data_IF_060520206430
#
_entry.id   IF_060520206430
#
_cell.length_a   1.000
_cell.length_b   1.000
_cell.length_c   1.000
_cell.angle_alpha   90.00
_cell.angle_beta   90.00
_cell.angle_gamma   90.00
#
_symmetry.space_group_name_H-M   'P 1'
#
loop_
_entity.id
_entity.type
_entity.pdbx_description
1 polymer ?
#
# COMPACT_ATOMS: atom_id res chain seq x y z
N UNK A 1 76.33 7.10 31.69
CA UNK A 1 75.62 8.22 32.49
C UNK A 1 74.82 7.92 31.11
N UNK A 2 73.42 7.21 31.29
CA UNK A 2 72.27 7.11 30.40
C UNK A 2 71.37 7.05 30.74
N UNK A 3 70.81 8.37 29.18
CA UNK A 3 70.02 9.12 29.70
C UNK A 3 68.33 8.55 30.01
N UNK A 4 68.09 8.96 30.74
CA UNK A 4 66.83 8.65 31.21
C UNK A 4 65.50 8.84 30.65
N UNK A 5 65.35 7.86 29.35
CA UNK A 5 63.63 8.23 28.41
C UNK A 5 62.74 7.63 29.57
N UNK A 6 61.82 8.55 29.36
CA UNK A 6 60.58 9.16 30.70
C UNK A 6 59.38 8.44 29.10
N UNK A 7 59.48 6.92 29.25
CA UNK A 7 58.36 6.64 28.47
C UNK A 7 57.13 6.88 29.16
N UNK A 8 56.11 6.91 28.57
CA UNK A 8 54.42 7.05 29.14
C UNK A 8 54.20 5.29 29.04
N UNK A 9 53.90 4.77 29.98
CA UNK A 9 53.45 3.31 30.32
C UNK A 9 52.13 3.39 30.78
N UNK A 10 50.92 2.47 30.04
CA UNK A 10 49.96 2.08 30.13
C UNK A 10 49.91 1.51 31.81
N UNK A 11 48.29 1.91 32.52
CA UNK A 11 48.51 2.07 33.90
C UNK A 11 48.47 0.26 34.32
N UNK A 12 49.13 0.21 35.66
CA UNK A 12 49.34 -1.40 36.12
C UNK A 12 47.89 -1.61 36.03
N UNK A 13 47.32 -2.81 35.33
CA UNK A 13 46.32 -3.12 34.98
C UNK A 13 46.02 -3.20 33.87
N UNK A 14 45.95 -1.86 32.74
CA UNK A 14 45.79 -1.99 31.24
C UNK A 14 44.87 -0.92 31.57
N UNK A 15 44.40 -0.28 30.17
CA UNK A 15 42.94 0.27 30.05
C UNK A 15 41.87 -0.08 30.21
N UNK A 16 40.38 0.34 30.30
CA UNK A 16 39.06 -0.38 30.23
C UNK A 16 39.16 -0.78 29.20
N UNK A 17 37.88 -1.93 29.10
CA UNK A 17 37.86 -2.69 28.07
C UNK A 17 36.85 -1.25 27.17
N UNK A 18 36.97 -0.32 25.61
CA UNK A 18 36.11 0.19 24.94
C UNK A 18 35.24 -0.90 24.11
N UNK A 19 34.06 -0.40 23.67
CA UNK A 19 33.58 -0.95 22.89
C UNK A 19 33.61 -0.77 21.23
N UNK A 20 34.61 -1.31 20.66
CA UNK A 20 34.80 -1.12 19.34
C UNK A 20 33.18 -1.61 17.95
N UNK A 21 32.39 -2.22 18.98
CA UNK A 21 31.70 -2.88 17.62
C UNK A 21 30.41 -1.46 17.78
N UNK A 22 29.88 -1.74 16.41
CA UNK A 22 28.88 -0.51 15.86
C UNK A 22 27.86 -1.18 16.94
N UNK A 23 26.97 -0.11 17.82
CA UNK A 23 26.17 -0.37 18.09
C UNK A 23 24.84 0.45 17.83
N UNK A 24 24.27 -0.23 16.64
CA UNK A 24 22.69 0.52 16.91
C UNK A 24 21.97 0.90 17.69
N UNK A 25 20.86 2.07 16.94
CA UNK A 25 19.91 2.56 17.96
C UNK A 25 18.93 1.72 17.94
N UNK A 26 17.91 1.39 19.40
CA UNK A 26 17.21 0.25 19.59
C UNK A 26 15.97 1.11 19.18
N UNK A 27 15.22 0.66 18.11
CA UNK A 27 14.21 1.04 17.98
C UNK A 27 12.82 1.35 19.01
N UNK A 28 12.99 2.59 18.99
CA UNK A 28 12.33 3.48 20.63
C UNK A 28 10.78 2.76 20.94
N UNK A 29 10.69 1.66 19.88
CA UNK A 29 8.92 1.58 20.09
C UNK A 29 8.45 -0.04 19.89
N UNK A 30 10.01 -0.72 19.73
CA UNK A 30 9.83 -2.34 19.79
C UNK A 30 9.03 -2.96 18.05
N UNK A 31 9.13 -4.09 18.31
CA UNK A 31 8.22 -4.66 17.19
C UNK A 31 7.36 -4.18 16.73
N UNK A 32 6.40 -3.27 17.60
CA UNK A 32 4.75 -2.84 17.46
C UNK A 32 5.31 -1.70 16.11
N UNK A 33 6.23 -0.69 16.38
CA UNK A 33 6.37 0.31 15.78
C UNK A 33 6.37 0.35 14.01
N UNK A 34 7.49 -0.65 13.79
CA UNK A 34 7.87 -0.92 12.35
C UNK A 34 6.25 -1.58 11.77
N UNK A 35 5.88 -1.74 12.24
CA UNK A 35 4.53 -2.44 12.15
C UNK A 35 3.45 -1.09 11.16
N UNK A 36 3.75 -0.18 12.51
CA UNK A 36 2.68 0.61 12.21
C UNK A 36 3.26 2.01 11.36
N UNK A 37 4.14 1.85 11.49
CA UNK A 37 4.78 2.66 9.89
C UNK A 37 4.63 2.28 8.71
N UNK A 38 4.57 0.93 8.48
CA UNK A 38 4.24 -0.24 7.04
C UNK A 38 2.62 0.15 7.02
N UNK A 39 1.74 0.07 8.24
CA UNK A 39 0.45 0.67 8.12
C UNK A 39 -0.07 1.94 7.12
N UNK A 40 1.04 3.04 8.10
CA UNK A 40 0.43 3.88 7.71
C UNK A 40 0.88 4.92 6.07
N UNK A 41 2.31 4.06 6.43
CA UNK A 41 2.17 4.32 4.46
C UNK A 41 1.45 3.81 3.59
N UNK A 42 0.44 1.99 3.93
CA UNK A 42 -0.26 1.63 3.52
C UNK A 42 -1.32 2.39 3.32
N UNK A 43 -1.89 3.00 4.11
CA UNK A 43 -3.12 3.83 4.39
C UNK A 43 -2.76 5.67 3.50
N UNK A 44 -1.37 5.97 3.12
CA UNK A 44 -1.29 7.24 2.35
C UNK A 44 -1.06 6.67 1.29
N UNK A 45 -0.94 6.11 0.63
CA UNK A 45 -0.77 5.02 -0.91
C UNK A 45 -2.14 4.54 -1.32
N UNK A 46 -3.46 4.11 -0.42
CA UNK A 46 -4.34 3.95 -0.83
C UNK A 46 -5.24 4.62 -1.42
N UNK A 47 -5.54 5.64 -1.78
CA UNK A 47 -6.36 7.00 -2.32
C UNK A 47 -5.98 6.72 -3.58
N UNK A 48 -4.52 6.44 -3.85
CA UNK A 48 -3.32 6.57 -5.10
C UNK A 48 -3.92 5.28 -5.86
N UNK A 49 -3.68 4.07 -5.53
CA UNK A 49 -4.00 2.55 -5.82
C UNK A 49 -4.88 2.67 -6.05
N UNK A 50 -7.15 2.79 -5.11
CA UNK A 50 -7.79 2.97 -5.53
C UNK A 50 -7.97 4.06 -6.71
N UNK A 51 -7.61 4.90 -6.70
CA UNK A 51 -7.99 5.84 -8.31
C UNK A 51 -7.33 5.37 -9.37
N UNK A 52 -6.22 4.85 -9.58
CA UNK A 52 -5.59 4.08 -10.68
C UNK A 52 -6.69 2.79 -11.34
N UNK A 53 -7.03 2.05 -9.80
CA UNK A 53 -8.06 0.93 -10.35
C UNK A 53 -8.92 1.19 -10.96
N UNK A 54 -9.84 2.05 -9.93
CA UNK A 54 -10.94 3.00 -10.44
C UNK A 54 -10.90 3.20 -11.54
N UNK A 55 -10.12 4.17 -12.51
CA UNK A 55 -9.63 4.41 -13.84
C UNK A 55 -9.63 3.15 -15.09
N UNK A 56 -9.14 2.01 -14.68
CA UNK A 56 -8.83 1.19 -15.10
C UNK A 56 -10.25 0.17 -15.41
N UNK A 57 -10.84 0.34 -14.16
CA UNK A 57 -12.40 -0.57 -14.28
C UNK A 57 -13.15 -0.18 -14.98
N UNK A 58 -13.46 1.39 -14.95
CA UNK A 58 -14.32 2.56 -15.67
C UNK A 58 -13.65 2.06 -17.02
N UNK A 59 -12.23 2.30 -17.75
CA UNK A 59 -11.90 2.19 -19.13
C UNK A 59 -12.52 0.63 -19.57
N UNK A 60 -12.32 -0.49 -18.69
CA UNK A 60 -12.50 -1.79 -19.06
C UNK A 60 -14.26 -1.58 -19.51
N UNK A 61 -14.95 -1.04 -18.62
CA UNK A 61 -16.52 -1.06 -18.56
C UNK A 61 -17.13 0.08 -19.67
N UNK A 62 -16.70 0.93 -20.06
CA UNK A 62 -16.79 1.57 -21.80
C UNK A 62 -16.28 0.45 -22.87
N UNK A 63 -15.10 -0.08 -22.89
CA UNK A 63 -15.10 -0.64 -23.70
C UNK A 63 -15.72 -1.78 -23.86
N UNK A 64 -16.00 -3.05 -22.97
CA UNK A 64 -16.86 -3.58 -23.14
C UNK A 64 -18.68 -3.09 -23.56
N UNK A 65 -19.15 -2.47 -22.95
CA UNK A 65 -20.67 -1.84 -23.41
C UNK A 65 -20.11 -1.01 -25.26
N UNK A 66 -19.16 -0.49 -25.42
CA UNK A 66 -18.91 -0.47 -26.85
C UNK A 66 -19.16 -1.38 -27.79
N UNK A 67 -18.35 -2.79 -27.17
CA UNK A 67 -18.21 -4.29 -27.98
C UNK A 67 -19.74 -4.85 -27.64
N UNK A 68 -20.00 -4.28 -26.96
CA UNK A 68 -21.75 -5.32 -26.65
C UNK A 68 -22.47 -4.39 -27.52
N UNK A 69 -22.67 -3.31 -27.69
CA UNK A 69 -23.36 -2.56 -28.67
C UNK A 69 -23.07 -2.90 -30.12
N UNK A 70 -21.73 -2.87 -30.41
CA UNK A 70 -21.48 -3.56 -31.90
C UNK A 70 -21.58 -5.09 -32.12
N UNK A 71 -21.37 -6.12 -31.05
CA UNK A 71 -22.21 -7.06 -31.34
C UNK A 71 -23.56 -7.94 -31.11
N UNK A 72 -24.49 -6.75 -30.41
CA UNK A 72 -25.84 -7.01 -29.91
C UNK A 72 -26.74 -6.55 -30.97
N UNK A 73 -25.88 -6.05 -32.32
CA UNK A 73 -26.98 -4.93 -32.99
C UNK A 73 -27.89 -6.19 -34.18
N UNK A 74 -27.98 -6.93 -33.75
CA UNK A 74 -28.73 -7.91 -34.91
C UNK A 74 -30.20 -8.96 -33.76
N UNK A 75 -29.72 -8.30 -32.14
CA UNK A 75 -30.75 -9.26 -31.66
C UNK A 75 -32.17 -8.11 -31.45
N UNK A 76 -32.93 -8.58 -31.83
CA UNK A 76 -34.36 -7.58 -31.72
C UNK A 76 -34.72 -7.50 -29.82
N UNK A 77 -34.89 -6.21 -29.79
CA UNK A 77 -35.14 -5.83 -28.17
C UNK A 77 -34.40 -5.58 -27.30
N UNK A 78 -32.88 -6.08 -28.04
CA UNK A 78 -31.55 -5.51 -26.52
C UNK A 78 -31.29 -4.24 -26.63
N UNK A 79 -31.21 -3.85 -25.35
CA UNK A 79 -30.71 -2.58 -24.70
C UNK A 79 -29.36 -2.96 -24.33
N UNK A 80 -28.52 -1.89 -24.60
CA UNK A 80 -27.26 -1.89 -23.74
C UNK A 80 -26.99 -2.24 -22.45
N UNK A 81 -26.36 -2.53 -21.99
CA UNK A 81 -25.89 -2.21 -20.41
C UNK A 81 -27.58 -2.91 -19.65
N UNK A 82 -28.22 -4.13 -20.23
CA UNK A 82 -29.20 -4.40 -19.64
C UNK A 82 -29.43 -6.02 -19.95
N UNK A 83 -29.87 -6.81 -18.72
CA UNK A 83 -29.70 -8.08 -19.14
C UNK A 83 -31.40 -8.38 -19.44
N UNK A 84 -31.20 -8.61 -21.00
CA UNK A 84 -32.21 -9.12 -21.52
C UNK A 84 -33.44 -8.09 -21.67
N UNK A 85 -33.13 -6.65 -21.11
CA UNK A 85 -34.41 -5.78 -20.95
C UNK A 85 -34.41 -5.25 -19.12
N UNK A 86 -34.26 -6.03 -19.14
CA UNK A 86 -33.85 -5.80 -17.34
C UNK A 86 -32.76 -5.16 -17.07
N UNK A 87 -32.67 -4.11 -16.04
CA UNK A 87 -31.48 -3.30 -14.74
C UNK A 87 -30.53 -5.18 -14.78
N UNK A 88 -29.27 -4.69 -14.57
CA UNK A 88 -28.85 -6.07 -13.33
C UNK A 88 -29.07 -5.58 -11.67
N UNK A 89 -29.35 -4.40 -11.61
CA UNK A 89 -29.50 -4.13 -10.18
C UNK A 89 -30.95 -3.40 -9.88
N UNK A 90 -31.35 -4.18 -8.95
CA UNK A 90 -32.66 -3.14 -8.40
C UNK A 90 -32.29 -2.30 -7.35
N UNK A 91 -33.09 -0.56 -7.88
CA UNK A 91 -33.05 -0.06 -6.85
C UNK A 91 -33.90 0.28 -5.97
N UNK A 92 -33.03 0.79 -4.70
CA UNK A 92 -34.05 0.72 -3.70
C UNK A 92 -35.37 1.68 -3.62
N UNK A 93 -35.33 2.67 -4.81
CA UNK A 93 -36.71 3.20 -5.20
C UNK A 93 -37.60 2.88 -5.78
N UNK A 94 -37.44 1.51 -6.48
CA UNK A 94 -38.45 0.36 -7.12
C UNK A 94 -39.00 -0.18 -5.83
N UNK A 95 -38.68 -0.68 -5.21
CA UNK A 95 -38.78 -1.29 -4.26
C UNK A 95 -39.75 -0.60 -3.09
N UNK A 96 -39.21 0.44 -2.62
CA UNK A 96 -40.19 1.70 -1.97
C UNK A 96 -41.16 2.36 -2.67
N UNK A 97 -41.41 2.32 -3.96
CA UNK A 97 -42.94 3.02 -4.81
C UNK A 97 -43.84 1.85 -4.57
N UNK A 98 -43.76 -0.16 -4.41
CA UNK A 98 -44.18 -0.84 -4.51
C UNK A 98 -45.64 -1.02 -3.03
N UNK A 99 -45.24 0.05 -1.89
CA UNK A 99 -45.54 -0.57 -0.63
C UNK A 99 -46.67 0.85 0.11
#
# INVERSE_FOLDING_TARGET
MGEEFRQEMPPFGGYRPFNVNRTYAKTLWGRNGIYFEDNDLGNAMEPFLLAERDRIVLRIMKKNRELEKDLMKEVPGWKVGTWYGEPIYFTLGELLSTR
#
